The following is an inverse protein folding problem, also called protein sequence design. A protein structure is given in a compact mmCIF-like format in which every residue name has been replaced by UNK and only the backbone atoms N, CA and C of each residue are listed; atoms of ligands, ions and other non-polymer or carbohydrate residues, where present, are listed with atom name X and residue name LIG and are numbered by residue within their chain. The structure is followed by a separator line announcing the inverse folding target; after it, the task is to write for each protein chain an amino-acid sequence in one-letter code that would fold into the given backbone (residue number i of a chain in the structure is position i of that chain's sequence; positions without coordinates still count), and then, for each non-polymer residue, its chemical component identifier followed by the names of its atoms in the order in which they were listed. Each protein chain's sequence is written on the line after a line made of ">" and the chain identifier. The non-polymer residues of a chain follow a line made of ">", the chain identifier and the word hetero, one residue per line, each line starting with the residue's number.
data_IF_544649816509
#
_entry.id   IF_544649816509
#
_cell.length_a   1.000
_cell.length_b   1.000
_cell.length_c   1.000
_cell.angle_alpha   90.00
_cell.angle_beta   90.00
_cell.angle_gamma   90.00
#
_symmetry.space_group_name_H-M   'P 1'
#
loop_
_entity.id
_entity.type
_entity.pdbx_description
1 polymer ?
#
# COMPACT_ATOMS: atom_id res chain seq x y z
N UNK A 1 33.48 59.36 36.47
CA UNK A 1 32.36 59.33 35.72
C UNK A 1 31.81 58.05 36.08
N UNK A 2 30.83 57.57 37.08
CA UNK A 2 30.17 56.70 37.63
C UNK A 2 29.28 56.54 36.56
N UNK A 3 29.56 55.24 36.16
CA UNK A 3 28.30 55.28 34.82
C UNK A 3 26.88 54.54 36.10
N UNK A 4 25.94 55.80 35.95
CA UNK A 4 25.39 55.75 36.83
C UNK A 4 23.63 53.92 35.93
N UNK A 5 23.56 53.36 37.17
CA UNK A 5 22.94 52.30 37.05
C UNK A 5 21.60 52.12 36.05
N UNK A 6 21.68 51.15 35.21
CA UNK A 6 20.60 51.52 34.34
C UNK A 6 19.26 51.22 34.51
N UNK A 7 18.79 50.51 35.96
CA UNK A 7 17.65 50.46 37.14
C UNK A 7 17.45 51.88 37.03
N UNK A 8 18.28 52.61 37.85
CA UNK A 8 18.47 53.61 38.23
C UNK A 8 18.24 54.72 37.17
N UNK A 9 18.63 54.69 36.36
CA UNK A 9 18.22 55.56 35.09
C UNK A 9 16.70 55.33 34.19
N UNK A 10 16.27 54.24 34.35
CA UNK A 10 14.81 53.94 33.86
C UNK A 10 14.04 54.12 35.09
N UNK A 11 14.43 53.84 36.69
CA UNK A 11 13.66 53.99 37.56
C UNK A 11 13.38 55.97 37.54
N UNK A 12 14.03 56.67 37.20
CA UNK A 12 14.14 58.58 37.55
C UNK A 12 13.25 59.16 36.30
N UNK A 13 13.35 58.06 35.00
CA UNK A 13 12.76 58.02 33.75
C UNK A 13 11.15 58.49 33.98
N UNK A 14 10.84 56.77 34.52
CA UNK A 14 9.61 56.85 34.98
C UNK A 14 8.62 57.60 36.28
N UNK A 15 9.50 57.89 37.33
CA UNK A 15 8.82 59.34 38.28
C UNK A 15 8.77 60.44 37.82
N UNK A 16 10.05 61.60 36.46
CA UNK A 16 9.95 62.67 36.67
C UNK A 16 9.28 63.16 35.13
N UNK A 17 7.96 62.73 34.97
CA UNK A 17 7.31 63.39 33.55
C UNK A 17 5.96 62.94 33.02
N UNK A 18 5.73 63.91 32.57
CA UNK A 18 4.41 62.97 31.89
C UNK A 18 3.95 62.23 30.95
N UNK A 19 5.71 62.05 30.46
CA UNK A 19 5.56 60.93 29.60
C UNK A 19 5.50 59.46 30.58
N UNK A 20 5.81 59.14 31.53
CA UNK A 20 5.87 57.89 32.53
C UNK A 20 4.11 57.86 32.57
N UNK A 21 3.50 58.78 33.15
CA UNK A 21 2.20 58.29 33.35
C UNK A 21 0.97 57.99 32.38
N UNK A 22 1.89 58.64 30.83
CA UNK A 22 1.36 58.17 29.50
C UNK A 22 1.75 56.83 29.47
N UNK A 23 3.14 56.44 29.26
CA UNK A 23 3.72 55.19 29.48
C UNK A 23 2.64 53.68 30.46
N UNK A 24 2.74 53.99 31.02
CA UNK A 24 1.88 53.28 32.41
C UNK A 24 0.58 53.08 31.94
N UNK A 25 -0.40 53.97 31.35
CA UNK A 25 -1.57 53.92 30.98
C UNK A 25 -1.58 52.89 29.72
N UNK A 26 -0.55 52.81 28.96
CA UNK A 26 -0.36 52.50 27.57
C UNK A 26 -0.09 50.82 27.75
N UNK A 27 1.20 50.47 29.19
CA UNK A 27 1.14 49.30 29.44
C UNK A 27 -0.33 48.63 30.24
N UNK A 28 -0.89 49.57 31.70
CA UNK A 28 -1.93 48.95 31.82
C UNK A 28 -3.39 48.55 30.67
N UNK A 29 -3.32 49.50 29.91
CA UNK A 29 -3.87 49.36 28.95
C UNK A 29 -3.41 47.61 27.79
N UNK A 30 -2.56 47.47 27.51
CA UNK A 30 -2.28 46.38 26.82
C UNK A 30 -2.75 45.40 27.38
N UNK A 31 -1.49 45.39 28.97
CA UNK A 31 -1.91 43.72 29.68
C UNK A 31 -3.70 43.76 30.48
N UNK A 32 -4.26 45.08 30.21
CA UNK A 32 -5.62 44.72 30.72
C UNK A 32 -6.54 43.98 29.69
N UNK A 33 -6.01 44.31 28.28
CA UNK A 33 -6.52 43.60 26.52
C UNK A 33 -6.32 42.43 26.50
N UNK A 34 -5.27 41.88 27.01
CA UNK A 34 -4.41 40.86 27.11
C UNK A 34 -5.74 39.57 28.03
N UNK A 35 -5.85 40.29 29.23
CA UNK A 35 -6.59 39.86 30.21
C UNK A 35 -7.97 39.69 29.54
N UNK A 36 -8.53 40.49 29.24
CA UNK A 36 -9.91 40.55 28.51
C UNK A 36 -9.95 39.30 27.44
N UNK A 37 -9.27 40.07 26.58
CA UNK A 37 -8.86 38.82 25.49
C UNK A 37 -8.79 37.40 25.71
N UNK A 38 -7.45 36.96 26.44
CA UNK A 38 -7.65 35.70 27.28
C UNK A 38 -9.01 35.11 28.07
N UNK A 39 -10.02 36.17 28.45
CA UNK A 39 -11.05 35.85 29.12
C UNK A 39 -11.79 35.06 27.59
N UNK A 40 -11.85 35.85 26.70
CA UNK A 40 -12.88 35.33 25.73
C UNK A 40 -12.53 34.34 25.14
N UNK A 41 -10.96 34.29 24.83
CA UNK A 41 -10.82 33.09 24.24
C UNK A 41 -10.66 31.50 24.88
N UNK A 42 -10.52 31.52 26.42
CA UNK A 42 -10.91 30.71 27.12
C UNK A 42 -12.16 30.51 26.90
N UNK A 43 -13.36 31.15 26.97
CA UNK A 43 -14.82 30.86 26.86
C UNK A 43 -14.74 30.42 25.69
N UNK A 44 -14.64 30.95 24.33
CA UNK A 44 -14.71 30.42 22.85
C UNK A 44 -14.23 29.18 22.93
N UNK A 45 -13.07 28.66 23.45
CA UNK A 45 -12.58 27.31 23.66
C UNK A 45 -12.92 26.45 24.64
N UNK A 46 -13.54 26.28 25.54
CA UNK A 46 -14.91 26.27 26.29
C UNK A 46 -16.35 25.41 25.58
N UNK A 47 -16.69 26.47 24.61
CA UNK A 47 -17.62 25.86 23.80
C UNK A 47 -17.85 25.29 23.22
N UNK A 48 -16.33 25.42 22.05
CA UNK A 48 -16.02 24.55 21.06
C UNK A 48 -15.84 23.71 21.76
N UNK A 49 -15.40 23.03 22.65
CA UNK A 49 -15.24 21.89 23.00
C UNK A 49 -16.83 20.78 23.60
N UNK A 50 -17.36 21.97 24.09
CA UNK A 50 -18.71 21.31 24.57
C UNK A 50 -19.36 21.56 23.05
N UNK A 51 -19.64 21.74 21.88
CA UNK A 51 -19.86 21.57 20.42
C UNK A 51 -19.02 20.26 19.75
N UNK A 52 -17.93 20.24 20.14
CA UNK A 52 -17.67 19.35 19.30
C UNK A 52 -17.53 17.72 19.94
N UNK A 53 -17.74 17.89 21.65
CA UNK A 53 -17.91 16.44 22.08
C UNK A 53 -19.28 15.83 21.81
N UNK A 54 -20.36 16.80 21.07
CA UNK A 54 -21.83 16.28 20.45
C UNK A 54 -21.34 15.88 19.21
N UNK A 55 -20.75 16.08 18.32
CA UNK A 55 -20.03 15.98 16.80
C UNK A 55 -19.30 14.36 17.07
N UNK A 56 -19.90 14.02 15.83
CA UNK A 56 -18.88 12.45 15.94
C UNK A 56 -17.63 12.45 15.25
N UNK A 57 -16.87 14.10 15.11
CA UNK A 57 -15.79 14.09 14.35
C UNK A 57 -14.32 14.22 15.10
N UNK A 58 -13.18 12.93 15.26
CA UNK A 58 -12.20 12.95 16.18
C UNK A 58 -11.67 13.82 16.56
N UNK A 59 -11.64 14.27 15.47
CA UNK A 59 -10.11 15.80 14.87
C UNK A 59 -10.41 16.73 16.25
N UNK A 60 -11.92 17.29 15.86
CA UNK A 60 -12.44 18.06 16.70
C UNK A 60 -12.24 18.32 17.67
N UNK A 61 -12.50 17.19 18.79
CA UNK A 61 -12.25 17.63 20.02
C UNK A 61 -10.58 17.17 20.54
N UNK A 62 -9.71 16.39 19.80
CA UNK A 62 -8.29 16.67 20.13
C UNK A 62 -8.18 18.01 19.78
N UNK A 63 -8.36 18.34 18.73
CA UNK A 63 -7.83 19.65 18.18
C UNK A 63 -8.02 20.92 19.54
N UNK A 64 -9.48 21.36 20.10
CA UNK A 64 -9.95 21.93 20.55
C UNK A 64 -9.15 21.93 22.18
N UNK A 65 -9.26 20.57 22.41
CA UNK A 65 -8.60 19.92 24.14
C UNK A 65 -7.24 20.36 23.94
N UNK A 66 -6.26 19.97 22.89
CA UNK A 66 -4.71 20.13 22.67
C UNK A 66 -4.54 21.58 22.70
N UNK A 67 -5.50 22.75 22.18
CA UNK A 67 -4.97 23.78 21.84
C UNK A 67 -5.53 24.66 23.60
N UNK A 68 -6.26 24.22 24.00
CA UNK A 68 -6.72 25.33 24.88
C UNK A 68 -5.46 25.92 25.92
N UNK A 69 -4.84 25.11 26.46
CA UNK A 69 -3.54 25.47 27.40
C UNK A 69 -2.62 26.32 26.79
N UNK A 70 -1.79 25.95 25.74
CA UNK A 70 -1.02 26.39 24.52
C UNK A 70 -1.28 27.77 23.99
N UNK A 71 -2.78 27.84 24.04
CA UNK A 71 -2.82 29.26 22.93
C UNK A 71 -3.29 30.34 24.46
N UNK A 72 -3.51 29.66 25.70
CA UNK A 72 -3.63 30.70 26.61
C UNK A 72 -2.36 31.06 27.06
N UNK A 73 -1.75 30.50 26.70
CA UNK A 73 -0.18 30.91 27.00
C UNK A 73 0.48 32.18 26.28
N UNK A 74 0.16 31.27 25.38
CA UNK A 74 0.81 32.19 23.99
C UNK A 74 0.28 33.29 24.02
N UNK A 75 -1.58 33.50 24.36
CA UNK A 75 -2.32 35.00 24.51
C UNK A 75 -1.14 35.89 25.31
N UNK A 76 -1.12 35.20 26.74
CA UNK A 76 0.32 35.78 27.74
C UNK A 76 1.69 36.13 26.99
N UNK A 77 2.23 35.26 26.80
CA UNK A 77 3.53 35.45 25.65
C UNK A 77 3.06 36.52 25.10
N UNK A 78 2.64 36.47 23.94
CA UNK A 78 2.88 37.83 23.23
C UNK A 78 2.13 38.90 23.59
N UNK A 79 1.31 39.36 24.69
CA UNK A 79 0.41 40.36 25.42
C UNK A 79 2.19 40.80 26.00
N UNK A 80 2.47 40.18 26.85
CA UNK A 80 3.50 40.77 28.09
C UNK A 80 4.73 41.48 27.19
N UNK A 81 4.66 40.74 26.13
CA UNK A 81 6.65 40.91 25.30
C UNK A 81 5.90 42.30 24.21
N UNK A 82 4.75 42.23 23.86
CA UNK A 82 3.93 43.66 23.59
C UNK A 82 3.95 44.58 24.50
N UNK A 83 4.00 44.55 25.60
CA UNK A 83 4.04 45.44 26.73
C UNK A 83 5.41 46.33 27.01
N UNK A 84 6.49 44.96 27.11
CA UNK A 84 7.73 44.88 26.82
C UNK A 84 8.17 45.98 26.49
N UNK A 85 7.69 45.88 25.06
CA UNK A 85 8.31 46.33 23.78
C UNK A 85 7.90 47.92 23.56
N UNK A 86 6.64 48.38 24.06
CA UNK A 86 6.24 49.42 24.04
C UNK A 86 7.47 50.34 25.27
N UNK A 87 7.91 49.62 26.35
CA UNK A 87 8.74 50.41 27.53
C UNK A 87 9.83 50.47 26.48
N UNK A 88 10.10 49.20 26.39
CA UNK A 88 12.04 49.58 25.48
C UNK A 88 12.01 50.62 24.27
N UNK A 89 10.50 50.47 23.01
CA UNK A 89 10.92 51.61 22.53
C UNK A 89 10.41 52.87 23.08
N UNK A 90 10.46 53.22 24.19
CA UNK A 90 10.08 54.73 25.16
C UNK A 90 11.60 54.58 26.04
N UNK A 91 12.17 54.14 26.46
CA UNK A 91 13.07 54.02 27.48
C UNK A 91 14.53 53.17 27.34
N UNK A 92 14.60 52.91 25.91
CA UNK A 92 15.51 52.26 25.34
C UNK A 92 16.45 51.80 25.98
N UNK A 93 15.81 51.25 27.28
CA UNK A 93 16.95 50.69 28.43
C UNK A 93 17.24 48.96 27.68
N UNK A 94 18.40 48.84 27.93
CA UNK A 94 18.66 47.37 27.11
C UNK A 94 18.67 46.38 27.86
N UNK A 95 18.38 46.29 29.42
CA UNK A 95 17.37 45.62 30.09
C UNK A 95 16.02 44.56 29.29
N UNK A 96 15.40 45.59 28.21
CA UNK A 96 14.38 45.11 27.66
C UNK A 96 14.25 44.75 26.22
N UNK A 97 16.03 44.67 25.68
CA UNK A 97 16.30 43.98 24.51
C UNK A 97 16.12 42.57 24.29
N UNK A 98 16.09 41.71 25.28
CA UNK A 98 15.69 40.55 24.84
C UNK A 98 14.35 40.20 24.79
N UNK A 99 13.04 40.89 24.37
CA UNK A 99 11.55 40.86 24.21
C UNK A 99 11.46 39.83 23.31
N UNK A 100 12.30 40.07 21.90
CA UNK A 100 12.62 39.41 20.45
C UNK A 100 12.52 37.98 20.62
N UNK A 101 13.56 38.01 21.18
CA UNK A 101 14.03 36.02 21.45
C UNK A 101 13.26 35.82 22.24
N UNK A 102 12.47 35.98 23.07
CA UNK A 102 11.50 35.65 24.48
C UNK A 102 10.41 35.26 23.51
N UNK A 103 9.51 36.23 22.76
CA UNK A 103 8.50 36.10 22.22
C UNK A 103 8.22 35.20 20.95
N UNK A 104 9.65 35.27 20.45
CA UNK A 104 10.20 33.86 19.15
C UNK A 104 10.19 32.43 19.81
N UNK A 105 10.60 32.53 21.08
CA UNK A 105 10.75 30.94 21.33
C UNK A 105 10.03 30.10 22.25
N UNK A 106 9.28 31.85 22.70
CA UNK A 106 7.66 31.39 23.53
C UNK A 106 6.78 30.85 22.74
N UNK A 107 6.70 31.77 22.24
CA UNK A 107 5.48 31.03 20.82
C UNK A 107 6.01 30.12 19.90
N UNK A 108 7.14 29.31 19.52
CA UNK A 108 7.95 28.02 18.95
C UNK A 108 7.19 27.39 20.18
N UNK A 109 7.84 27.58 21.54
CA UNK A 109 7.19 26.34 22.13
C UNK A 109 5.86 26.18 22.74
N UNK A 110 5.14 27.37 22.62
CA UNK A 110 3.24 26.90 22.70
C UNK A 110 2.85 26.14 21.34
N UNK A 111 3.69 26.28 20.32
CA UNK A 111 2.85 25.65 19.60
C UNK A 111 3.83 23.95 19.16
N UNK A 112 4.68 24.35 19.25
CA UNK A 112 5.35 22.78 19.83
C UNK A 112 4.69 21.93 20.81
N UNK A 113 4.39 22.55 22.24
CA UNK A 113 3.37 22.02 23.00
C UNK A 113 1.85 21.80 22.99
N UNK A 114 1.50 22.56 21.68
CA UNK A 114 -0.17 22.52 20.76
C UNK A 114 -0.02 21.12 19.97
N UNK A 115 1.27 20.78 19.43
CA UNK A 115 1.27 19.56 18.33
C UNK A 115 1.60 18.38 19.25
N UNK A 116 2.38 18.89 20.11
CA UNK A 116 2.81 17.05 21.17
C UNK A 116 1.29 16.92 21.82
N UNK A 117 0.63 17.34 22.12
CA UNK A 117 -0.41 17.67 22.89
C UNK A 117 -1.78 17.10 21.44
N UNK A 118 -1.66 17.58 20.66
CA UNK A 118 -2.35 17.22 19.65
C UNK A 118 -2.27 15.69 19.07
N UNK A 119 -0.87 15.11 18.81
CA UNK A 119 -0.40 14.17 18.26
C UNK A 119 -1.36 13.08 19.71
N UNK A 120 -0.96 13.40 20.86
CA UNK A 120 -0.87 12.58 21.95
C UNK A 120 -3.17 12.05 21.56
N UNK A 121 -3.59 13.21 21.55
CA UNK A 121 -4.94 13.21 21.96
C UNK A 121 -5.64 12.65 20.24
N UNK A 122 -4.77 12.97 19.49
CA UNK A 122 -5.64 11.94 18.32
C UNK A 122 -5.36 10.72 18.12
N UNK A 123 -4.09 9.77 18.60
CA UNK A 123 -3.60 8.55 19.51
C UNK A 123 -4.82 8.22 20.15
N UNK A 124 -5.14 8.98 21.40
CA UNK A 124 -5.79 8.50 22.44
C UNK A 124 -7.14 8.04 21.71
N UNK A 125 -7.59 9.15 20.84
CA UNK A 125 -9.00 8.88 20.61
C UNK A 125 -9.02 8.07 19.46
N UNK A 126 -8.05 7.73 18.34
CA UNK A 126 -8.26 6.84 17.56
C UNK A 126 -8.44 5.54 18.32
N UNK A 127 -7.84 4.90 19.57
CA UNK A 127 -7.16 4.06 19.92
C UNK A 127 -8.61 3.88 20.31
N UNK A 128 -9.11 4.78 21.56
CA UNK A 128 -10.45 4.29 21.91
C UNK A 128 -11.95 4.00 20.94
N UNK A 129 -11.68 4.56 19.52
CA UNK A 129 -12.94 4.49 18.42
C UNK A 129 -12.49 2.85 18.02
N UNK A 130 -11.47 2.50 18.13
CA UNK A 130 -10.93 1.13 17.16
C UNK A 130 -12.02 0.01 18.56
N UNK A 131 -11.74 -0.09 19.82
CA UNK A 131 -12.10 -0.42 21.24
C UNK A 131 -13.54 -0.82 21.34
N UNK A 132 -14.33 0.43 20.79
CA UNK A 132 -15.85 0.86 20.74
C UNK A 132 -16.26 0.09 19.79
N UNK A 133 -15.65 -0.34 18.45
CA UNK A 133 -16.09 -0.99 17.71
C UNK A 133 -15.57 -2.36 18.04
N UNK A 134 -15.37 -2.67 18.79
CA UNK A 134 -14.51 -4.11 18.76
C UNK A 134 -13.68 -4.88 17.52
N UNK A 135 -13.08 -3.78 17.35
CA UNK A 135 -12.07 -4.12 16.29
C UNK A 135 -10.51 -4.66 17.15
N UNK A 136 -9.70 -5.17 16.68
CA UNK A 136 -8.55 -5.34 17.18
C UNK A 136 -7.91 -4.19 16.89
N UNK A 137 -6.97 -3.28 17.88
CA UNK A 137 -6.46 -2.69 17.74
C UNK A 137 -4.75 -2.61 18.04
N UNK A 138 -4.14 -2.21 17.08
CA UNK A 138 -2.67 -2.17 16.54
C UNK A 138 -2.10 -1.00 17.41
N UNK A 139 -2.04 -1.12 18.56
CA UNK A 139 -1.05 0.20 19.38
C UNK A 139 -0.50 0.42 19.07
N UNK A 140 0.30 -0.60 18.90
CA UNK A 140 2.03 -0.57 18.35
C UNK A 140 2.23 0.12 16.87
N UNK A 141 1.41 0.09 16.11
CA UNK A 141 1.65 0.80 14.95
C UNK A 141 1.28 2.24 15.14
N UNK A 142 0.27 2.77 15.78
CA UNK A 142 -0.57 4.20 16.29
C UNK A 142 0.83 4.60 16.78
N UNK A 143 1.18 3.89 18.11
CA UNK A 143 2.64 4.22 19.22
C UNK A 143 3.46 4.44 18.67
N UNK A 144 3.95 3.93 17.07
CA UNK A 144 5.30 4.48 16.83
C UNK A 144 4.85 5.47 15.61
N UNK A 145 4.04 5.48 14.93
CA UNK A 145 3.56 6.60 14.48
C UNK A 145 4.01 8.06 15.02
N UNK A 146 2.80 7.76 16.19
CA UNK A 146 2.74 9.31 17.21
C UNK A 146 4.43 9.21 17.84
N UNK A 147 5.18 8.61 17.94
CA UNK A 147 6.53 8.35 18.47
C UNK A 147 7.47 9.13 17.63
N UNK A 148 7.08 8.76 16.12
CA UNK A 148 8.05 9.66 14.93
C UNK A 148 7.97 10.99 14.65
N UNK A 149 6.47 11.11 14.51
CA UNK A 149 5.93 12.51 14.46
C UNK A 149 6.20 13.10 15.87
N UNK A 150 6.20 13.42 16.82
CA UNK A 150 6.54 13.97 18.16
C UNK A 150 8.14 14.34 18.01
N UNK A 151 9.18 13.29 17.24
CA UNK A 151 10.70 13.68 17.43
C UNK A 151 10.61 14.37 16.07
N UNK A 152 9.47 14.43 15.24
CA UNK A 152 10.02 15.32 13.71
C UNK A 152 9.40 16.77 14.51
N UNK A 153 8.72 17.09 15.22
CA UNK A 153 8.19 18.57 15.67
C UNK A 153 9.40 18.89 16.65
N UNK A 154 9.83 18.03 17.67
CA UNK A 154 10.53 18.62 18.60
C UNK A 154 11.96 19.04 17.83
N UNK A 155 12.15 18.45 16.55
CA UNK A 155 13.35 18.26 15.67
C UNK A 155 13.40 19.71 15.64
N UNK A 156 12.43 19.78 14.26
CA UNK A 156 11.82 21.21 13.93
C UNK A 156 11.66 22.05 15.27
N UNK A 157 11.03 22.42 16.02
CA UNK A 157 10.98 23.19 17.04
C UNK A 157 12.06 23.77 17.39
N UNK A 158 13.16 22.89 17.55
CA UNK A 158 14.83 23.32 18.87
C UNK A 158 15.39 23.97 17.55
N UNK A 159 15.69 23.74 15.73
CA UNK A 159 15.81 23.81 15.17
C UNK A 159 15.83 25.73 14.53
N UNK A 160 14.11 25.39 14.66
CA UNK A 160 13.44 27.25 14.59
C UNK A 160 13.83 27.48 15.65
N UNK A 161 13.91 27.39 16.98
CA UNK A 161 14.44 28.01 18.21
C UNK A 161 15.91 28.40 17.78
N UNK A 162 16.51 27.71 17.85
CA UNK A 162 17.88 27.70 17.77
C UNK A 162 18.37 29.27 16.61
N UNK A 163 17.83 28.89 15.43
CA UNK A 163 18.21 29.94 14.45
C UNK A 163 17.35 31.49 14.95
N UNK A 164 16.35 31.41 15.26
CA UNK A 164 15.76 32.45 16.11
C UNK A 164 16.71 33.33 17.31
N UNK A 165 17.21 32.55 17.69
CA UNK A 165 18.73 33.03 19.05
C UNK A 165 19.86 33.17 18.33
N UNK A 166 19.64 33.53 16.84
CA UNK A 166 21.02 33.92 16.08
C UNK A 166 22.11 32.75 16.11
N UNK A 167 21.72 31.84 16.61
CA UNK A 167 22.48 30.27 16.00
C UNK A 167 22.63 29.88 14.65
N UNK A 168 23.73 29.61 14.04
CA UNK A 168 23.60 29.14 12.68
C UNK A 168 22.94 28.01 12.69
N UNK A 169 21.71 27.31 12.00
CA UNK A 169 21.55 26.16 11.87
C UNK A 169 22.10 25.64 10.52
N UNK A 170 22.80 25.98 10.26
CA UNK A 170 23.40 25.44 8.38
C UNK A 170 24.38 24.29 8.60
N UNK A 171 25.33 24.01 9.48
CA UNK A 171 26.03 22.59 10.22
C UNK A 171 25.09 21.63 10.40
N UNK A 172 24.09 22.05 10.96
CA UNK A 172 23.30 21.36 11.87
C UNK A 172 22.33 20.26 10.08
N UNK A 173 22.13 21.63 9.44
CA UNK A 173 20.87 21.14 8.32
C UNK A 173 22.46 20.19 7.12
N UNK A 174 22.82 20.64 7.21
CA UNK A 174 23.79 19.99 6.37
C UNK A 174 24.17 18.61 7.07
N UNK A 175 24.65 18.08 8.19
CA UNK A 175 24.98 17.04 9.04
C UNK A 175 23.57 16.03 9.08
N UNK A 176 22.40 16.81 8.93
CA UNK A 176 21.23 15.86 8.74
C UNK A 176 20.79 16.00 7.51
N UNK A 177 21.48 16.08 7.04
CA UNK A 177 20.95 16.13 5.50
C UNK A 177 21.56 14.44 5.17
N UNK A 178 22.98 14.57 5.32
CA UNK A 178 23.78 13.36 4.84
C UNK A 178 23.00 11.86 6.37
N UNK A 179 23.15 12.75 7.55
CA UNK A 179 21.72 11.19 7.78
C UNK A 179 20.48 11.29 7.15
N UNK A 180 19.92 12.01 6.73
CA UNK A 180 18.33 12.13 6.30
C UNK A 180 18.63 11.02 4.90
N UNK A 181 20.02 11.13 3.82
CA UNK A 181 19.92 10.46 2.62
C UNK A 181 20.35 8.76 3.44
N UNK A 182 20.86 8.81 4.72
CA UNK A 182 20.93 7.34 5.25
C UNK A 182 19.84 7.01 5.11
N UNK A 183 18.46 7.27 6.15
CA UNK A 183 17.04 7.17 6.59
C UNK A 183 16.36 6.85 5.54
N UNK A 184 16.81 7.74 4.43
CA UNK A 184 16.08 7.49 2.96
C UNK A 184 16.43 5.95 2.48
N UNK A 185 17.45 5.81 2.68
CA UNK A 185 18.04 4.59 2.15
C UNK A 185 17.16 3.48 2.44
N UNK A 186 17.16 3.48 4.21
CA UNK A 186 16.44 2.86 5.13
C UNK A 186 14.97 2.41 4.70
N UNK A 187 14.73 3.40 4.44
CA UNK A 187 12.96 3.57 3.94
C UNK A 187 12.41 3.14 3.04
N UNK A 188 13.78 3.41 2.02
CA UNK A 188 13.15 2.59 0.56
C UNK A 188 12.45 1.91 0.15
N UNK A 189 12.34 0.24 0.95
CA UNK A 189 11.57 -0.51 0.53
C UNK A 189 10.29 -0.34 1.09
N UNK A 190 10.16 0.54 2.32
CA UNK A 190 9.01 1.16 2.88
C UNK A 190 8.12 1.77 1.94
N UNK A 191 8.67 2.83 1.32
CA UNK A 191 8.21 3.51 0.21
C UNK A 191 7.54 2.94 -1.51
N UNK A 192 8.60 2.28 -1.41
CA UNK A 192 8.71 1.31 -2.89
C UNK A 192 7.23 0.29 -2.40
N UNK A 193 6.87 -0.08 -1.62
CA UNK A 193 5.86 -0.87 -0.89
C UNK A 193 4.27 -0.12 -0.38
N UNK A 194 4.66 1.48 -0.30
CA UNK A 194 3.56 2.50 -0.04
C UNK A 194 3.30 2.72 -1.74
N UNK A 195 3.78 2.90 -2.37
CA UNK A 195 3.63 3.51 -4.13
C UNK A 195 3.01 2.25 -5.08
N UNK A 196 3.79 1.42 -4.54
CA UNK A 196 3.50 0.01 -5.48
C UNK A 196 2.10 -0.32 -4.74
N UNK A 197 1.40 0.13 -3.54
CA UNK A 197 -0.06 -0.35 -3.33
C UNK A 197 -0.95 0.81 -3.52
N UNK A 198 -0.48 1.91 -3.54
CA UNK A 198 -0.96 3.27 -4.43
C UNK A 198 -1.62 3.17 -5.62
N UNK A 199 -0.22 2.48 -6.97
CA UNK A 199 -0.38 2.11 -8.08
C UNK A 199 -1.30 1.14 -8.28
N UNK A 200 -1.28 0.13 -7.65
CA UNK A 200 -2.41 -1.21 -7.47
C UNK A 200 -4.25 -0.33 -7.37
N UNK A 201 -3.99 0.58 -6.32
CA UNK A 201 -5.42 0.82 -5.75
C UNK A 201 -5.87 1.81 -7.10
N UNK A 202 -4.79 3.20 -7.47
CA UNK A 202 -5.38 3.96 -9.10
C UNK A 202 -5.36 3.81 -9.94
N UNK A 203 -4.53 2.31 -10.54
CA UNK A 203 -4.45 1.66 -12.20
C UNK A 203 -5.59 0.53 -12.00
N UNK A 204 -6.08 -0.25 -10.69
CA UNK A 204 -6.40 -1.38 -10.82
C UNK A 204 -6.26 -2.38 -11.58
N UNK A 205 -4.96 -2.63 -11.90
CA UNK A 205 -5.13 -3.58 -12.55
C UNK A 205 -5.59 -5.13 -11.88
N UNK A 206 -5.64 -5.16 -10.46
CA UNK A 206 -6.93 -5.97 -10.00
C UNK A 206 -7.21 -5.61 -9.02
N UNK A 207 -8.58 -6.06 -8.55
CA UNK A 207 -9.43 -5.82 -7.16
C UNK A 207 -9.57 -7.10 -6.05
N UNK A 208 -9.92 -6.84 -5.24
CA UNK A 208 -10.45 -7.81 -4.21
C UNK A 208 -11.39 -9.02 -5.13
N UNK A 209 -11.25 -10.22 -4.66
CA UNK A 209 -12.01 -11.00 -5.44
C UNK A 209 -11.42 -11.78 -7.08
N UNK A 210 -10.89 -10.88 -7.64
CA UNK A 210 -9.85 -11.56 -8.52
C UNK A 210 -8.93 -12.63 -8.40
N UNK A 211 -9.08 -13.35 -9.69
CA UNK A 211 -7.73 -14.27 -9.87
C UNK A 211 -6.76 -13.52 -10.88
N UNK A 212 -5.35 -13.46 -9.99
CA UNK A 212 -4.51 -12.85 -10.81
C UNK A 212 -3.23 -14.06 -10.53
N UNK A 213 -2.49 -14.15 -11.52
CA UNK A 213 -1.27 -14.96 -12.03
C UNK A 213 -0.15 -14.30 -12.50
N UNK A 214 1.10 -14.06 -12.17
CA UNK A 214 2.64 -13.73 -12.80
C UNK A 214 3.11 -15.03 -13.03
N UNK A 215 3.34 -15.44 -14.44
CA UNK A 215 4.35 -16.22 -14.88
C UNK A 215 5.84 -15.93 -14.51
N UNK A 216 6.44 -14.48 -14.18
CA UNK A 216 7.90 -14.79 -13.85
C UNK A 216 7.90 -14.99 -12.66
N UNK A 217 6.94 -14.90 -11.42
CA UNK A 217 7.14 -15.35 -9.86
C UNK A 217 6.44 -16.32 -9.76
N UNK A 218 5.60 -16.82 -10.14
CA UNK A 218 4.90 -18.08 -9.04
C UNK A 218 3.49 -17.65 -8.43
N UNK A 219 3.23 -16.45 -8.76
CA UNK A 219 2.09 -15.71 -7.77
C UNK A 219 1.14 -16.58 -8.53
N UNK A 220 0.32 -17.10 -7.59
CA UNK A 220 -1.27 -17.40 -8.67
C UNK A 220 -1.93 -17.56 -7.11
N UNK A 221 -3.79 -17.12 -7.56
CA UNK A 221 -4.33 -16.98 -6.19
C UNK A 221 -5.09 -16.46 -7.04
N UNK A 222 -6.70 -16.16 -5.74
CA UNK A 222 -7.41 -14.92 -5.74
C UNK A 222 -7.33 -13.62 -4.57
N UNK A 223 -7.57 -12.45 -5.03
CA UNK A 223 -6.54 -11.37 -3.65
C UNK A 223 -8.24 -11.45 -2.80
N UNK A 224 -7.42 -11.92 -1.93
CA UNK A 224 -8.31 -11.45 -0.33
C UNK A 224 -8.19 -9.83 0.25
N UNK A 225 -7.14 -9.22 0.06
CA UNK A 225 -7.05 -8.24 0.73
C UNK A 225 -5.59 -7.21 -0.29
N UNK A 226 -5.93 -6.10 -0.24
CA UNK A 226 -4.69 -5.13 -0.89
C UNK A 226 -4.24 -3.91 0.37
N UNK A 227 -3.64 -4.25 1.62
CA UNK A 227 -2.89 -3.31 2.31
C UNK A 227 -2.14 -2.55 1.93
N UNK A 228 -1.68 -1.55 2.72
CA UNK A 228 -0.93 -0.41 2.03
C UNK A 228 0.45 -0.63 1.76
N UNK A 229 0.81 -2.10 2.17
CA UNK A 229 2.34 -2.43 2.13
C UNK A 229 2.31 -3.40 1.40
N UNK A 230 1.60 -4.79 1.71
CA UNK A 230 1.15 -5.81 1.57
C UNK A 230 -0.15 -6.59 0.68
N UNK A 231 -0.15 -7.21 0.12
CA UNK A 231 -1.41 -7.89 -0.78
C UNK A 231 -1.76 -9.22 -0.30
N UNK A 232 -2.77 -9.66 -0.02
CA UNK A 232 -3.01 -11.03 0.42
C UNK A 232 -3.63 -11.89 -0.66
N UNK A 233 -3.05 -12.69 -1.16
CA UNK A 233 -3.89 -13.78 -1.81
C UNK A 233 -3.83 -14.93 -1.52
N UNK A 234 -5.11 -15.89 -1.77
CA UNK A 234 -5.49 -17.52 -1.39
C UNK A 234 -5.45 -17.69 -2.63
N UNK A 235 -3.80 -18.99 -2.28
CA UNK A 235 -3.55 -19.77 -3.60
C UNK A 235 -4.92 -20.79 -3.76
N UNK A 236 -4.54 -21.73 -4.90
CA UNK A 236 -5.51 -22.57 -4.96
C UNK A 236 -5.71 -24.02 -4.33
N UNK A 237 -4.54 -24.19 -3.70
CA UNK A 237 -4.67 -24.73 -2.53
C UNK A 237 -4.76 -24.68 -0.90
N UNK A 238 -5.40 -23.51 -0.97
CA UNK A 238 -6.26 -22.24 0.21
C UNK A 238 -5.06 -22.01 1.37
N UNK A 239 -3.78 -21.70 0.75
CA UNK A 239 -2.31 -20.98 1.39
C UNK A 239 -2.67 -19.48 1.63
N UNK A 240 -2.81 -18.97 2.30
CA UNK A 240 -2.66 -17.33 2.20
C UNK A 240 -0.78 -16.99 1.72
N UNK A 241 -0.86 -16.17 0.49
CA UNK A 241 0.24 -15.91 -0.08
C UNK A 241 0.37 -14.10 0.37
N UNK A 242 1.54 -13.70 0.80
CA UNK A 242 1.68 -12.62 1.14
C UNK A 242 2.64 -11.68 0.05
N UNK A 243 1.98 -10.99 -1.04
CA UNK A 243 2.96 -10.39 -1.54
C UNK A 243 3.14 -8.87 -1.25
N UNK A 244 4.43 -8.41 -1.01
CA UNK A 244 4.74 -7.02 -1.15
C UNK A 244 4.58 -6.06 -2.61
N UNK A 245 3.68 -4.75 -1.75
CA UNK A 245 2.92 -4.37 -3.59
C UNK A 245 4.01 -3.83 -3.93
N UNK A 246 5.13 -3.57 -3.51
CA UNK A 246 6.29 -3.22 -4.93
C UNK A 246 6.75 -3.94 -5.98
N UNK A 247 6.32 -5.45 -5.44
CA UNK A 247 6.89 -6.72 -6.14
C UNK A 247 5.81 -6.15 -7.83
N UNK A 248 4.58 -6.06 -7.66
CA UNK A 248 3.43 -5.70 -8.52
C UNK A 248 4.10 -4.49 -9.64
N UNK A 249 4.66 -3.32 -9.40
CA UNK A 249 4.95 -2.83 -10.17
C UNK A 249 6.25 -3.31 -11.15
N UNK A 250 6.84 -4.38 -11.06
CA UNK A 250 8.29 -4.71 -11.60
C UNK A 250 7.77 -6.28 -12.60
N UNK A 251 6.70 -7.35 -12.08
CA UNK A 251 6.62 -8.41 -12.56
C UNK A 251 5.41 -7.87 -13.54
N UNK A 252 5.11 -8.73 -14.60
CA UNK A 252 3.90 -8.98 -15.99
C UNK A 252 3.03 -9.71 -15.07
N UNK A 253 1.74 -9.57 -15.20
CA UNK A 253 0.56 -9.35 -14.31
C UNK A 253 -0.37 -9.63 -15.49
N UNK A 254 -1.12 -11.49 -15.60
CA UNK A 254 -2.12 -11.38 -15.89
C UNK A 254 -3.00 -11.47 -14.78
N UNK A 255 -4.85 -10.92 -15.41
CA UNK A 255 -5.89 -11.24 -14.62
C UNK A 255 -6.66 -11.99 -15.14
N UNK A 256 -6.88 -13.28 -15.02
CA UNK A 256 -8.01 -14.44 -15.83
C UNK A 256 -9.39 -13.98 -15.38
N UNK A 257 -9.53 -13.25 -14.42
CA UNK A 257 -11.11 -12.97 -13.78
C UNK A 257 -11.58 -12.08 -15.33
N UNK A 258 -10.61 -11.19 -15.75
CA UNK A 258 -11.20 -10.47 -16.79
C UNK A 258 -10.50 -10.93 -17.96
N UNK A 259 -10.63 -12.28 -18.43
CA UNK A 259 -10.57 -12.72 -19.52
C UNK A 259 -12.07 -12.68 -19.92
N UNK A 260 -12.29 -12.70 -21.53
CA UNK A 260 -13.62 -12.64 -22.71
C UNK A 260 -13.75 -14.18 -22.41
N UNK A 261 -12.91 -15.01 -23.07
CA UNK A 261 -12.71 -16.15 -23.59
C UNK A 261 -11.74 -17.23 -22.83
N UNK A 262 -12.00 -18.31 -22.74
CA UNK A 262 -10.93 -19.76 -22.27
C UNK A 262 -10.68 -20.23 -23.66
N UNK A 263 -9.27 -20.70 -23.94
CA UNK A 263 -8.52 -21.35 -25.25
C UNK A 263 -8.59 -22.19 -24.70
N UNK A 264 -9.13 -23.08 -25.76
CA UNK A 264 -8.80 -24.64 -26.06
C UNK A 264 -7.08 -25.06 -27.13
N UNK A 265 -6.62 -25.53 -26.54
CA UNK A 265 -5.24 -25.76 -27.72
C UNK A 265 -4.81 -26.99 -27.09
N UNK A 266 -4.98 -27.71 -27.80
CA UNK A 266 -4.48 -29.39 -27.70
C UNK A 266 -3.87 -29.62 -29.37
N UNK A 267 -2.94 -30.85 -28.95
CA UNK A 267 -2.27 -31.59 -30.02
C UNK A 267 -3.11 -32.49 -30.26
N UNK A 268 -4.09 -32.82 -31.07
CA UNK A 268 -3.91 -34.78 -31.33
C UNK A 268 -3.11 -35.24 -32.20
N UNK A 269 -2.19 -36.48 -31.70
CA UNK A 269 -1.51 -37.66 -32.45
C UNK A 269 -2.35 -38.63 -33.19
N UNK A 270 -2.46 -39.05 -34.21
CA UNK A 270 -2.79 -39.93 -35.42
C UNK A 270 -1.88 -40.56 -35.53
N UNK A 271 -2.01 -41.60 -35.53
CA UNK A 271 -0.91 -42.63 -36.09
C UNK A 271 -0.30 -42.59 -37.95
N UNK A 272 0.76 -42.80 -37.87
CA UNK A 272 1.03 -42.34 -39.70
C UNK A 272 0.29 -43.73 -40.45
N UNK A 273 0.00 -44.76 -40.35
CA UNK A 273 -0.42 -45.76 -41.35
C UNK A 273 -1.82 -44.79 -41.61
N UNK A 274 -2.52 -44.14 -40.82
CA UNK A 274 -3.96 -43.90 -40.99
C UNK A 274 -3.73 -42.27 -41.62
N UNK A 275 -2.41 -41.82 -42.53
CA UNK A 275 -2.43 -40.67 -42.87
C UNK A 275 -2.99 -40.19 -44.23
N UNK A 276 -3.74 -41.34 -44.95
CA UNK A 276 -5.09 -41.04 -46.10
C UNK A 276 -6.25 -40.52 -45.11
N UNK A 277 -6.26 -40.47 -43.82
CA UNK A 277 -7.29 -39.82 -43.24
C UNK A 277 -7.52 -38.55 -42.81
N UNK A 278 -6.25 -38.31 -42.46
CA UNK A 278 -5.99 -36.75 -41.86
C UNK A 278 -6.94 -35.69 -42.13
N UNK A 279 -7.12 -35.57 -43.71
CA UNK A 279 -7.62 -34.56 -44.21
C UNK A 279 -8.91 -34.56 -43.72
N UNK A 280 -9.68 -35.50 -44.11
CA UNK A 280 -11.08 -36.01 -43.47
C UNK A 280 -11.63 -35.42 -42.09
N UNK A 281 -10.39 -36.46 -41.46
CA UNK A 281 -10.72 -35.89 -40.34
C UNK A 281 -10.48 -34.40 -39.82
N UNK A 282 -9.60 -33.48 -40.31
CA UNK A 282 -9.58 -32.58 -39.45
C UNK A 282 -10.91 -31.56 -40.34
N UNK A 283 -11.51 -32.00 -41.64
CA UNK A 283 -12.41 -31.41 -41.98
C UNK A 283 -13.61 -31.47 -40.99
N UNK A 284 -13.60 -32.47 -40.39
CA UNK A 284 -15.17 -33.37 -39.88
C UNK A 284 -15.06 -32.51 -38.64
N UNK A 285 -13.85 -32.63 -37.83
CA UNK A 285 -13.32 -31.69 -36.34
C UNK A 285 -13.48 -30.69 -36.86
N UNK A 286 -13.34 -29.60 -37.61
CA UNK A 286 -13.54 -28.50 -38.23
C UNK A 286 -15.32 -28.00 -37.88
N UNK A 287 -15.91 -28.36 -38.79
CA UNK A 287 -17.02 -29.02 -38.82
C UNK A 287 -18.23 -28.91 -37.29
N UNK A 288 -17.26 -30.00 -36.75
CA UNK A 288 -18.09 -30.60 -35.04
C UNK A 288 -17.93 -28.89 -34.45
N UNK A 289 -16.60 -28.03 -34.09
CA UNK A 289 -16.40 -27.17 -33.70
C UNK A 289 -17.19 -26.19 -33.82
N UNK A 290 -17.30 -26.02 -35.40
CA UNK A 290 -18.23 -24.91 -35.76
C UNK A 290 -20.05 -24.94 -35.21
N UNK A 291 -20.14 -26.18 -34.83
CA UNK A 291 -21.64 -26.82 -34.88
C UNK A 291 -21.86 -26.93 -33.36
N UNK A 292 -20.57 -26.29 -32.51
CA UNK A 292 -20.80 -26.57 -31.06
C UNK A 292 -21.57 -25.78 -30.54
N UNK A 293 -22.52 -25.78 -29.38
CA UNK A 293 -23.22 -24.59 -29.06
C UNK A 293 -21.83 -23.53 -27.96
N UNK A 294 -21.24 -24.62 -27.57
CA UNK A 294 -20.39 -23.46 -26.24
C UNK A 294 -19.31 -23.10 -26.72
N UNK A 295 -18.50 -23.14 -28.24
CA UNK A 295 -17.40 -22.68 -28.67
C UNK A 295 -17.73 -21.53 -29.57
N UNK A 296 -17.34 -20.11 -29.13
CA UNK A 296 -17.03 -18.97 -29.24
C UNK A 296 -16.79 -18.63 -31.07
N UNK A 297 -17.66 -19.01 -31.77
CA UNK A 297 -17.64 -18.67 -33.55
C UNK A 297 -16.90 -17.70 -34.14
N UNK A 298 -16.96 -16.20 -33.47
CA UNK A 298 -16.45 -14.86 -33.26
C UNK A 298 -14.99 -15.15 -33.11
N UNK A 299 -14.67 -16.21 -32.75
CA UNK A 299 -13.15 -16.28 -32.22
C UNK A 299 -12.47 -16.85 -33.07
N UNK A 300 -10.92 -16.45 -32.96
CA UNK A 300 -10.26 -17.18 -33.89
C UNK A 300 -10.38 -18.95 -33.77
N UNK A 301 -10.61 -19.39 -34.74
CA UNK A 301 -10.61 -21.36 -34.58
C UNK A 301 -9.71 -21.98 -35.83
N UNK A 302 -8.65 -22.80 -35.36
CA UNK A 302 -7.52 -23.19 -36.26
C UNK A 302 -8.13 -24.32 -36.13
N UNK A 303 -7.72 -25.61 -36.81
CA UNK A 303 -8.13 -26.78 -37.08
C UNK A 303 -6.92 -27.42 -38.28
N UNK A 304 -5.98 -27.45 -38.26
CA UNK A 304 -5.04 -28.59 -38.86
C UNK A 304 -3.86 -29.00 -38.45
N UNK A 305 -3.57 -29.81 -39.62
CA UNK A 305 -2.33 -30.89 -39.75
C UNK A 305 -1.27 -29.74 -39.57
N UNK A 306 -0.21 -30.17 -38.43
CA UNK A 306 0.40 -29.00 -38.07
C UNK A 306 2.07 -29.45 -38.06
N UNK A 307 2.23 -30.51 -37.90
CA UNK A 307 3.48 -31.84 -37.94
C UNK A 307 3.44 -33.11 -38.07
N UNK A 308 4.93 -33.39 -38.70
CA UNK A 308 5.15 -34.66 -38.82
C UNK A 308 6.26 -35.31 -37.24
N UNK A 309 5.55 -35.29 -36.04
CA UNK A 309 6.50 -36.13 -34.88
C UNK A 309 6.67 -37.27 -34.88
N UNK A 310 7.62 -37.51 -33.72
CA UNK A 310 8.45 -39.42 -33.94
C UNK A 310 7.86 -40.05 -33.84
N UNK A 311 6.43 -40.02 -33.87
CA UNK A 311 5.44 -41.13 -33.74
C UNK A 311 3.97 -40.71 -34.13
N UNK A 312 3.97 -39.41 -34.36
CA UNK A 312 2.25 -39.37 -34.70
C UNK A 312 1.95 -38.13 -35.49
N UNK A 313 1.09 -38.23 -36.75
CA UNK A 313 0.79 -37.12 -37.17
C UNK A 313 -0.14 -35.90 -36.39
N UNK A 314 0.60 -35.08 -36.17
CA UNK A 314 -0.05 -33.98 -34.85
C UNK A 314 -1.00 -33.07 -35.86
N UNK A 315 -2.23 -33.17 -35.43
CA UNK A 315 -3.61 -32.15 -35.78
C UNK A 315 -3.67 -30.90 -34.59
N UNK A 316 -3.41 -29.77 -34.46
CA UNK A 316 -3.55 -29.18 -33.45
C UNK A 316 -4.84 -28.20 -33.84
N UNK A 317 -5.61 -28.28 -32.83
CA UNK A 317 -6.65 -28.15 -31.95
C UNK A 317 -6.99 -26.38 -31.46
N UNK A 318 -7.04 -25.40 -31.99
CA UNK A 318 -7.02 -24.05 -31.19
C UNK A 318 -8.07 -23.55 -31.32
N UNK A 319 -9.37 -23.15 -30.26
CA UNK A 319 -10.29 -22.75 -30.39
C UNK A 319 -10.73 -21.93 -29.03
N UNK A 320 -11.40 -21.62 -28.59
CA UNK A 320 -12.15 -20.56 -27.55
C UNK A 320 -13.39 -20.87 -27.04
N UNK A 321 -13.90 -21.21 -26.00
CA UNK A 321 -15.07 -21.82 -25.18
C UNK A 321 -15.60 -20.15 -25.09
N UNK A 322 -17.12 -20.18 -25.02
CA UNK A 322 -17.95 -18.76 -24.85
C UNK A 322 -17.85 -18.56 -23.14
N UNK A 323 -17.54 -19.95 -22.22
CA UNK A 323 -17.37 -19.16 -21.11
C UNK A 323 -16.39 -19.21 -20.58
N UNK A 324 -16.09 -18.50 -19.24
CA UNK A 324 -14.86 -18.24 -18.81
C UNK A 324 -14.89 -19.24 -17.48
N UNK A 325 -15.60 -19.53 -16.67
CA UNK A 325 -16.21 -20.68 -16.08
C UNK A 325 -14.74 -21.60 -15.82
N UNK A 326 -14.41 -21.73 -14.50
CA UNK A 326 -12.97 -23.20 -14.66
C UNK A 326 -13.73 -24.12 -14.96
N UNK A 327 -15.10 -24.42 -14.07
CA UNK A 327 -15.41 -26.22 -14.10
C UNK A 327 -15.80 -26.11 -15.54
N UNK A 328 -17.00 -25.19 -15.93
CA UNK A 328 -17.66 -25.29 -17.65
C UNK A 328 -17.02 -25.40 -18.42
N UNK A 329 -15.51 -24.69 -18.66
CA UNK A 329 -14.60 -24.68 -19.33
C UNK A 329 -13.91 -26.04 -19.30
N UNK A 330 -13.47 -26.57 -18.60
CA UNK A 330 -13.17 -28.48 -18.35
C UNK A 330 -14.35 -29.31 -18.70
N UNK A 331 -15.58 -29.07 -18.72
CA UNK A 331 -16.85 -30.09 -19.05
C UNK A 331 -16.59 -29.80 -20.48
N UNK A 332 -16.65 -28.88 -21.10
CA UNK A 332 -16.85 -28.34 -22.55
C UNK A 332 -15.33 -28.77 -23.26
N UNK A 333 -14.22 -28.80 -22.40
CA UNK A 333 -12.66 -29.10 -23.00
C UNK A 333 -13.02 -30.59 -23.49
N UNK A 334 -13.56 -31.34 -22.37
CA UNK A 334 -14.13 -32.65 -22.08
C UNK A 334 -14.57 -33.37 -23.45
N UNK A 335 -15.72 -32.66 -23.74
CA UNK A 335 -16.97 -33.00 -24.86
C UNK A 335 -16.54 -33.29 -25.51
N UNK A 336 -15.60 -31.96 -25.79
CA UNK A 336 -14.80 -31.91 -27.19
C UNK A 336 -13.75 -32.80 -27.31
N UNK A 337 -13.19 -32.88 -26.80
CA UNK A 337 -11.75 -33.76 -26.59
C UNK A 337 -12.45 -35.36 -27.05
N UNK A 338 -13.44 -35.90 -26.38
CA UNK A 338 -14.34 -37.14 -26.70
C UNK A 338 -14.67 -36.96 -28.22
N UNK A 339 -15.50 -36.01 -28.48
CA UNK A 339 -16.06 -35.84 -30.08
C UNK A 339 -15.15 -36.10 -30.85
N UNK A 340 -14.07 -35.34 -30.78
CA UNK A 340 -12.42 -35.88 -31.54
C UNK A 340 -11.99 -37.01 -31.37
N UNK A 341 -12.23 -37.58 -30.59
CA UNK A 341 -11.76 -39.32 -30.38
C UNK A 341 -12.82 -39.67 -31.13
N UNK A 342 -14.22 -39.55 -31.23
CA UNK A 342 -15.07 -40.68 -31.45
C UNK A 342 -15.09 -39.89 -33.41
N UNK A 343 -14.54 -38.84 -33.44
CA UNK A 343 -14.72 -38.55 -35.09
C UNK A 343 -13.18 -39.26 -35.79
N UNK A 344 -12.09 -39.58 -35.11
CA UNK A 344 -11.04 -40.52 -35.54
C UNK A 344 -10.87 -41.86 -35.54
N UNK A 345 -12.15 -42.07 -34.98
CA UNK A 345 -12.79 -44.03 -34.52
C UNK A 345 -13.44 -43.96 -35.84
N UNK A 346 -14.53 -43.18 -35.99
CA UNK A 346 -15.39 -42.97 -37.01
C UNK A 346 -14.55 -43.51 -38.56
N UNK A 347 -13.44 -42.67 -38.61
CA UNK A 347 -12.61 -42.80 -39.79
C UNK A 347 -11.59 -44.15 -40.35
N UNK A 348 -12.06 -45.34 -38.66
CA UNK A 348 -10.90 -45.96 -38.71
C UNK A 348 -9.49 -45.67 -38.64
N UNK A 349 -9.05 -44.68 -38.06
CA UNK A 349 -8.06 -44.32 -37.56
C UNK A 349 -8.01 -44.63 -36.30
N UNK A 350 -6.52 -44.57 -35.26
CA UNK A 350 -6.28 -44.62 -34.05
C UNK A 350 -5.84 -42.83 -33.53
N UNK A 351 -5.24 -43.08 -32.18
CA UNK A 351 -4.55 -42.17 -31.41
C UNK A 351 -3.39 -43.35 -31.29
N UNK A 352 -2.45 -41.81 -32.05
CA UNK A 352 -0.87 -42.73 -32.15
C UNK A 352 -0.22 -42.78 -30.59
N UNK A 353 0.03 -43.90 -30.39
CA UNK A 353 1.05 -44.79 -29.31
C UNK A 353 2.41 -44.28 -29.73
N UNK A 354 3.16 -43.94 -28.74
CA UNK A 354 4.74 -44.00 -28.58
C UNK A 354 5.04 -45.25 -29.67
N UNK A 355 5.83 -45.41 -31.04
CA UNK A 355 6.24 -46.52 -31.70
C UNK A 355 7.72 -46.11 -31.74
N UNK A 356 8.25 -47.69 -31.22
CA UNK A 356 9.71 -47.75 -31.23
C UNK A 356 10.13 -48.70 -32.92
N UNK A 357 10.84 -48.50 -33.68
CA UNK A 357 11.39 -49.06 -34.02
C UNK A 357 12.73 -50.19 -33.91
N UNK A 358 12.65 -51.18 -33.65
CA UNK A 358 13.55 -52.28 -33.07
C UNK A 358 14.17 -52.64 -34.08
N UNK A 359 15.76 -52.49 -34.66
CA UNK A 359 16.29 -53.27 -35.94
C UNK A 359 16.90 -54.61 -35.01
N UNK A 360 17.32 -55.22 -35.35
CA UNK A 360 17.43 -56.94 -34.77
C UNK A 360 18.04 -57.27 -35.61
N UNK A 361 19.21 -56.99 -36.03
CA UNK A 361 19.95 -57.56 -37.17
C UNK A 361 20.20 -59.28 -37.34
N UNK A 362 20.02 -59.73 -36.31
CA UNK A 362 19.92 -61.40 -36.20
C UNK A 362 19.01 -62.06 -36.19
N UNK A 363 17.76 -61.23 -36.39
CA UNK A 363 16.31 -61.70 -36.20
C UNK A 363 15.99 -62.33 -35.04
N UNK A 364 14.76 -62.25 -34.38
CA UNK A 364 13.88 -62.29 -32.42
C UNK A 364 13.49 -64.03 -33.42
N UNK A 365 14.22 -64.83 -32.42
CA UNK A 365 14.34 -66.07 -32.30
C UNK A 365 13.04 -66.25 -31.21
N UNK A 366 11.58 -66.29 -31.51
CA UNK A 366 10.54 -66.68 -30.10
C UNK A 366 10.69 -68.37 -30.02
N UNK A 367 11.04 -68.97 -28.79
CA UNK A 367 10.72 -69.99 -27.89
C UNK A 367 9.42 -69.93 -27.79
N UNK A 368 8.74 -70.45 -28.11
CA UNK A 368 7.29 -70.52 -27.00
C UNK A 368 7.82 -70.98 -25.39
N UNK A 369 7.22 -70.35 -24.81
CA UNK A 369 7.79 -70.82 -23.29
C UNK A 369 7.14 -72.20 -23.25
N UNK A 370 7.90 -73.04 -22.68
CA UNK A 370 7.66 -74.52 -22.67
C UNK A 370 6.59 -74.33 -21.54
N UNK A 371 5.39 -74.83 -22.13
CA UNK A 371 4.22 -74.62 -21.19
C UNK A 371 4.43 -75.71 -19.85
N UNK A 372 4.51 -75.38 -18.64
CA UNK A 372 5.00 -75.64 -17.29
C UNK A 372 4.25 -76.97 -17.26
N UNK A 373 4.79 -77.79 -17.37
CA UNK A 373 4.14 -79.34 -17.28
C UNK A 373 3.54 -79.74 -15.92
N UNK A 374 2.15 -79.96 -15.96
CA UNK A 374 1.49 -79.66 -14.68
C UNK A 374 2.09 -80.87 -13.84
N UNK A 375 2.45 -81.53 -13.99
CA UNK A 375 3.11 -83.36 -13.67
C UNK A 375 4.04 -82.75 -12.12
N UNK A 376 4.42 -81.32 -11.61
CA UNK A 376 5.58 -81.17 -10.64
C UNK A 376 4.69 -80.28 -9.36
N UNK A 377 3.32 -80.18 -9.54
CA UNK A 377 2.68 -79.76 -7.91
C UNK A 377 1.46 -80.41 -7.43
N UNK A 378 3.04 -81.82 -7.15
CA UNK A 378 2.41 -82.65 -6.15
C UNK A 378 3.72 -83.34 -5.44
N UNK A 379 3.87 -82.91 -4.52
CA UNK A 379 4.93 -83.59 -3.41
C UNK A 379 5.72 -82.51 -2.53
N UNK A 380 5.17 -81.75 -2.12
CA UNK A 380 6.12 -82.01 -0.10
C UNK A 380 4.81 -80.48 0.55
#
# INVERSE_FOLDING_TARGET
>A
MEEADPITEALDWFTNGDAGWMLITQVFLVVSAVVVANYFLRRILARLEERTENTQAPWGNALVAAARRPVTLMAWIIGLTFAVRIIYDSTAAAIFEFYEPVQTVGVIGCITWFLLLFIRSVQDGMVARQEARGQPVDRTTVDAIGKLLRISVLITAVLIGLQSLGFSVSGVLAFGGVGGIAVGFAARDLLANFFGGLMVYLDRPFAIGDWIRSPDRNIEGTVEDIGWRVTRIRTFDKRPLYVPNSVFAQIALENPSRMTNRRIFETIGVRYDDFAHVADIVADIKSMLKAHPDIAQEQTMIVNFNEYNSSSLDIMVYTFTRTTQWVAFHEIKQDVLLKIGEIIEAHGAQIAFPTRTLHVPDGVRFEPDAAADPAQAGTQ
#
